data_IF_133716266302
#
_entry.id   IF_133716266302
#
_cell.length_a   1.000
_cell.length_b   1.000
_cell.length_c   1.000
_cell.angle_alpha   90.00
_cell.angle_beta   90.00
_cell.angle_gamma   90.00
#
_symmetry.space_group_name_H-M   'P 1'
#
loop_
_entity.id
_entity.type
_entity.pdbx_description
1 polymer ?
#
# COMPACT_ATOMS: atom_id res chain seq x y z
N UNK A 1 10.12 9.86 24.05
CA UNK A 1 9.05 8.69 22.84
C UNK A 1 10.07 8.68 21.52
N UNK A 2 10.62 7.36 21.35
CA UNK A 2 11.71 6.80 20.89
C UNK A 2 12.75 6.90 20.77
N UNK A 3 13.07 8.23 21.00
CA UNK A 3 14.63 8.62 21.36
C UNK A 3 15.40 9.24 19.77
N UNK A 4 14.49 9.39 18.87
CA UNK A 4 15.04 9.49 17.17
C UNK A 4 15.19 11.55 17.07
N UNK A 5 15.76 11.56 16.75
CA UNK A 5 15.44 13.08 15.58
C UNK A 5 15.29 12.94 14.61
N UNK A 6 13.49 13.66 14.33
CA UNK A 6 13.64 13.84 13.26
C UNK A 6 13.32 15.36 12.03
N UNK A 7 14.26 15.22 11.19
CA UNK A 7 14.16 16.35 10.37
C UNK A 7 13.63 16.04 9.02
N UNK A 8 12.71 17.10 9.08
CA UNK A 8 11.75 16.85 7.34
C UNK A 8 12.65 17.83 6.54
N UNK A 9 12.44 17.13 5.30
CA UNK A 9 13.21 17.73 4.03
C UNK A 9 12.04 18.10 3.26
N UNK A 10 11.64 19.29 2.43
CA UNK A 10 10.31 19.36 1.86
C UNK A 10 10.78 19.31 0.21
N UNK A 11 10.17 18.53 -0.43
CA UNK A 11 10.43 18.26 -2.66
C UNK A 11 9.75 19.34 -2.62
N UNK A 12 10.01 20.19 -3.48
CA UNK A 12 9.15 20.59 -4.11
C UNK A 12 8.80 19.79 -5.66
N UNK A 13 7.33 20.00 -5.88
CA UNK A 13 6.68 19.34 -7.13
C UNK A 13 7.21 19.57 -8.29
N UNK A 14 7.61 19.22 -8.82
CA UNK A 14 7.45 17.95 -9.28
C UNK A 14 8.67 16.96 -8.93
N UNK A 15 9.61 17.52 -8.30
CA UNK A 15 10.39 16.91 -7.59
C UNK A 15 11.83 15.68 -8.27
N UNK A 16 11.69 16.57 -9.67
CA UNK A 16 12.81 16.25 -10.67
C UNK A 16 14.33 16.83 -10.21
N UNK A 17 14.52 18.00 -9.47
CA UNK A 17 15.30 18.09 -8.75
C UNK A 17 15.58 18.01 -7.43
N UNK A 18 16.46 17.45 -7.00
CA UNK A 18 16.46 17.17 -5.43
C UNK A 18 17.94 17.52 -4.85
N UNK A 19 19.08 18.15 -5.26
CA UNK A 19 20.43 18.37 -5.01
C UNK A 19 20.92 18.83 -3.76
N UNK A 20 19.57 19.95 -3.49
CA UNK A 20 19.69 20.72 -2.07
C UNK A 20 18.98 20.06 -0.93
N UNK A 21 18.16 19.05 -1.49
CA UNK A 21 17.36 18.23 0.13
C UNK A 21 18.65 16.96 -0.06
N UNK A 22 19.35 16.73 -0.83
CA UNK A 22 20.07 15.59 -0.53
C UNK A 22 21.61 15.98 -0.43
N UNK A 23 21.97 17.53 -0.32
CA UNK A 23 23.23 18.12 0.06
C UNK A 23 22.81 18.11 1.64
N UNK A 24 21.59 18.63 2.14
CA UNK A 24 20.93 18.46 3.67
C UNK A 24 21.22 17.21 3.94
N UNK A 25 20.62 15.97 3.67
CA UNK A 25 20.85 15.12 3.86
C UNK A 25 22.20 14.49 4.30
N UNK A 26 23.17 15.15 3.04
CA UNK A 26 24.31 15.16 3.28
C UNK A 26 25.16 15.69 4.55
N UNK A 27 24.74 16.96 4.75
CA UNK A 27 25.47 17.74 5.64
C UNK A 27 24.84 16.84 7.46
N UNK A 28 23.43 16.59 7.25
CA UNK A 28 23.27 16.23 8.58
C UNK A 28 24.01 14.78 8.84
N UNK A 29 23.75 13.87 8.01
CA UNK A 29 24.11 12.31 7.88
C UNK A 29 23.45 11.58 9.02
N UNK A 30 22.15 11.48 8.69
CA UNK A 30 20.93 10.58 9.14
C UNK A 30 21.24 9.23 9.37
N UNK A 31 20.84 8.58 9.97
CA UNK A 31 21.15 7.16 10.04
C UNK A 31 19.85 6.47 8.95
N UNK A 32 19.22 7.05 8.65
CA UNK A 32 18.21 6.58 8.25
C UNK A 32 17.40 7.70 7.31
N UNK A 33 17.23 7.59 5.89
CA UNK A 33 15.91 8.16 5.39
C UNK A 33 15.17 7.80 4.88
N UNK A 34 13.36 8.15 5.36
CA UNK A 34 12.46 8.02 4.95
C UNK A 34 11.88 8.55 4.11
N UNK A 35 11.44 7.96 2.78
CA UNK A 35 11.29 8.64 1.27
C UNK A 35 9.90 8.15 1.60
N UNK A 36 9.40 9.77 1.55
CA UNK A 36 7.66 10.01 1.54
C UNK A 36 7.76 11.03 0.26
N UNK A 37 7.75 9.77 -0.72
CA UNK A 37 7.53 10.27 -2.47
C UNK A 37 6.75 9.90 -3.35
N UNK A 38 5.71 10.35 -4.50
CA UNK A 38 5.61 9.38 -5.19
C UNK A 38 5.81 10.09 -6.49
N UNK A 39 5.86 9.17 -7.29
CA UNK A 39 6.12 9.08 -9.10
C UNK A 39 7.63 9.74 -9.09
N UNK A 40 7.85 10.80 -10.43
CA UNK A 40 9.47 10.74 -11.22
C UNK A 40 10.29 10.71 -9.38
N UNK A 41 9.84 11.91 -8.76
CA UNK A 41 10.83 12.31 -7.51
C UNK A 41 11.11 10.95 -6.89
N UNK A 42 10.58 9.79 -6.81
CA UNK A 42 11.32 8.72 -6.03
C UNK A 42 12.48 8.24 -7.04
N UNK A 43 12.69 8.03 -7.94
CA UNK A 43 13.22 7.69 -9.13
C UNK A 43 14.67 9.11 -8.72
N UNK A 44 14.13 10.16 -8.61
CA UNK A 44 15.33 11.43 -8.80
C UNK A 44 15.95 10.97 -7.42
N UNK A 45 14.82 10.72 -6.41
CA UNK A 45 16.13 10.69 -4.88
C UNK A 45 17.06 9.20 -5.07
N UNK A 46 16.67 8.45 -5.45
CA UNK A 46 17.45 7.37 -5.64
C UNK A 46 18.79 7.65 -5.91
N UNK A 47 18.15 8.33 -7.63
CA UNK A 47 19.84 8.82 -8.50
C UNK A 47 20.42 10.14 -7.40
N UNK A 48 20.16 10.58 -6.55
CA UNK A 48 20.65 11.80 -6.15
C UNK A 48 21.61 10.83 -4.59
N UNK A 49 21.19 9.88 -4.01
CA UNK A 49 21.30 9.14 -3.00
C UNK A 49 22.94 8.57 -3.29
N UNK A 50 22.60 7.58 -4.70
CA UNK A 50 24.20 7.30 -5.26
C UNK A 50 24.89 8.35 -5.54
N UNK A 51 24.50 9.65 -6.06
CA UNK A 51 25.44 10.74 -6.43
C UNK A 51 26.17 11.18 -5.30
N UNK A 52 25.57 11.42 -3.69
CA UNK A 52 26.08 12.01 -2.78
C UNK A 52 26.69 10.77 -2.05
N UNK A 53 26.03 9.75 -2.34
CA UNK A 53 27.03 8.48 -1.66
C UNK A 53 26.24 7.88 -0.30
N UNK A 54 24.95 8.53 -0.09
CA UNK A 54 24.29 8.02 0.91
C UNK A 54 23.85 6.11 0.48
N UNK A 55 23.94 5.41 1.59
CA UNK A 55 23.23 4.21 1.52
C UNK A 55 22.22 3.93 1.36
N UNK A 56 21.87 3.11 0.30
CA UNK A 56 20.53 2.87 -0.25
C UNK A 56 19.78 1.47 0.64
N UNK A 57 20.83 0.99 1.49
CA UNK A 57 20.13 0.17 3.05
C UNK A 57 19.63 0.39 3.76
N UNK A 58 20.05 2.36 3.70
CA UNK A 58 19.60 2.49 4.95
C UNK A 58 18.04 3.81 4.29
N UNK A 59 17.86 3.75 3.27
CA UNK A 59 16.38 4.46 2.37
C UNK A 59 15.65 3.23 2.84
N UNK A 60 14.25 3.34 3.27
CA UNK A 60 12.97 3.67 2.99
C UNK A 60 12.13 4.20 2.52
N UNK A 61 11.36 3.82 1.76
CA UNK A 61 10.10 4.55 0.86
C UNK A 61 9.03 4.25 1.53
N UNK A 62 7.87 5.00 1.17
CA UNK A 62 6.64 4.79 1.24
C UNK A 62 5.79 3.44 0.31
N UNK A 63 4.83 3.14 0.45
CA UNK A 63 4.30 2.28 -0.27
C UNK A 63 4.33 2.75 -1.99
N UNK A 64 4.15 3.96 -1.77
CA UNK A 64 4.14 4.83 -2.73
C UNK A 64 5.53 5.23 -3.52
N UNK A 65 6.78 4.72 -3.33
CA UNK A 65 7.77 4.62 -3.24
C UNK A 65 8.30 3.63 -3.29
N UNK A 66 8.14 2.40 -4.15
CA UNK A 66 8.34 0.76 -3.57
C UNK A 66 7.85 0.17 -4.61
N UNK A 67 7.32 0.73 -5.86
CA UNK A 67 6.74 0.27 -7.21
C UNK A 67 8.12 0.36 -8.21
N UNK A 68 8.21 -1.01 -9.12
CA UNK A 68 9.35 -1.40 -10.24
C UNK A 68 9.61 0.23 -11.30
N UNK A 69 8.63 0.78 -11.41
CA UNK A 69 9.17 2.08 -11.99
C UNK A 69 9.63 3.00 -11.45
N UNK A 70 9.81 2.66 -9.60
CA UNK A 70 10.73 3.91 -8.96
C UNK A 70 11.83 3.49 -9.10
N UNK A 71 12.13 2.03 -9.20
CA UNK A 71 13.85 1.66 -8.98
C UNK A 71 14.30 1.45 -10.54
N UNK A 72 13.81 1.28 -11.27
CA UNK A 72 13.90 -0.24 -12.82
C UNK A 72 15.07 1.17 -13.77
N UNK A 73 15.01 2.19 -13.74
CA UNK A 73 15.48 3.30 -14.42
C UNK A 73 17.25 3.31 -13.45
N UNK A 74 17.50 3.23 -12.28
CA UNK A 74 18.45 3.39 -11.54
C UNK A 74 18.94 2.16 -11.71
N UNK A 75 18.60 1.03 -12.06
CA UNK A 75 19.39 -0.40 -12.45
C UNK A 75 20.34 -0.72 -10.95
N UNK A 76 21.54 -0.86 -11.19
CA UNK A 76 22.28 -1.39 -9.80
C UNK A 76 22.87 -0.01 -8.86
N UNK A 77 22.48 1.28 -9.25
CA UNK A 77 21.90 2.51 -8.25
C UNK A 77 21.11 1.76 -7.17
N UNK A 78 20.25 1.35 -7.14
CA UNK A 78 19.23 0.99 -6.58
C UNK A 78 18.87 -0.16 -5.40
N UNK A 79 20.43 -0.67 -5.72
CA UNK A 79 20.13 -2.26 -5.04
C UNK A 79 20.06 -1.93 -3.66
N UNK A 80 19.49 -2.76 -2.56
CA UNK A 80 19.35 -2.17 -1.47
C UNK A 80 18.62 -1.59 -0.99
N UNK A 81 17.79 -0.87 -2.04
CA UNK A 81 16.86 0.49 -1.72
C UNK A 81 15.58 -0.13 -0.71
N UNK A 82 15.08 0.21 0.16
CA UNK A 82 13.77 -0.41 0.56
C UNK A 82 12.62 0.22 0.58
N UNK A 83 11.12 -0.59 0.71
CA UNK A 83 10.05 0.40 0.57
C UNK A 83 9.08 -0.42 1.38
N UNK A 84 8.53 0.19 2.14
CA UNK A 84 7.20 -0.35 2.74
C UNK A 84 5.98 -0.69 1.99
N UNK A 85 5.78 -1.92 2.34
CA UNK A 85 4.07 -2.71 1.63
C UNK A 85 3.26 -2.77 2.38
N UNK A 86 2.13 -1.94 2.13
CA UNK A 86 0.69 -2.31 2.63
C UNK A 86 -0.20 -3.43 2.20
N UNK A 87 0.32 -4.60 3.07
CA UNK A 87 0.03 -6.23 2.54
C UNK A 87 0.54 -6.54 1.53
N UNK A 88 0.06 -5.83 0.26
CA UNK A 88 0.92 -6.68 -1.30
C UNK A 88 2.24 -5.89 -1.86
N UNK A 89 3.34 -6.77 -1.76
CA UNK A 89 4.50 -6.79 -3.02
C UNK A 89 4.01 -7.15 -4.21
N UNK A 90 5.44 -7.13 -4.88
CA UNK A 90 5.88 -8.28 -6.35
C UNK A 90 5.33 -9.69 -5.89
N UNK A 91 4.04 -10.42 -6.53
CA UNK A 91 4.60 -11.69 -6.29
C UNK A 91 3.98 -12.31 -7.24
N UNK A 92 5.12 -12.77 -8.70
CA UNK A 92 4.69 -13.25 -10.02
C UNK A 92 3.97 -14.62 -9.85
N UNK A 93 4.28 -15.36 -8.98
CA UNK A 93 4.01 -16.77 -8.31
C UNK A 93 2.19 -16.71 -7.57
N UNK A 94 1.75 -15.89 -7.59
CA UNK A 94 0.73 -15.94 -6.73
C UNK A 94 -0.37 -16.19 -7.78
N UNK A 95 -1.33 -17.20 -7.08
CA UNK A 95 -2.43 -17.92 -8.03
C UNK A 95 -3.09 -17.09 -8.53
N UNK A 96 -3.11 -15.67 -8.55
CA UNK A 96 -4.34 -15.02 -8.98
C UNK A 96 -3.11 -14.11 -9.97
N UNK A 97 -2.43 -14.10 -10.03
CA UNK A 97 -1.50 -13.93 -11.55
C UNK A 97 -1.60 -14.51 -12.37
N UNK A 98 -0.75 -15.88 -12.03
CA UNK A 98 -1.25 -17.56 -12.78
C UNK A 98 -2.65 -17.58 -13.68
N UNK A 99 -3.67 -17.39 -12.94
CA UNK A 99 -5.13 -17.17 -13.37
C UNK A 99 -5.26 -16.09 -14.64
N UNK A 100 -4.61 -15.09 -14.20
CA UNK A 100 -5.14 -14.25 -14.84
C UNK A 100 -4.00 -14.41 -16.41
N UNK A 101 -2.93 -14.95 -16.29
CA UNK A 101 -2.06 -15.15 -17.33
C UNK A 101 -2.67 -16.29 -18.13
N UNK A 102 -3.30 -17.18 -17.36
CA UNK A 102 -3.44 -18.47 -18.34
C UNK A 102 -4.90 -18.16 -19.00
N UNK A 103 -5.95 -17.07 -18.14
CA UNK A 103 -7.17 -17.20 -18.69
C UNK A 103 -7.63 -15.46 -19.42
N UNK A 104 -6.90 -15.28 -19.31
CA UNK A 104 -7.29 -13.76 -19.73
C UNK A 104 -5.67 -13.59 -20.69
N UNK A 105 -4.50 -13.36 -20.92
CA UNK A 105 -3.68 -13.33 -21.69
C UNK A 105 -3.43 -14.34 -22.45
N UNK A 106 -3.12 -15.58 -22.37
CA UNK A 106 -3.28 -16.35 -23.21
C UNK A 106 -4.69 -16.48 -24.23
N UNK A 107 -5.22 -16.35 -24.15
CA UNK A 107 -6.63 -15.81 -24.98
C UNK A 107 -6.35 -14.68 -25.74
N UNK A 108 -5.17 -13.75 -25.89
CA UNK A 108 -5.18 -12.27 -26.25
C UNK A 108 -6.48 -11.20 -25.38
N UNK A 109 -6.97 -11.89 -24.77
CA UNK A 109 -7.69 -11.17 -23.82
C UNK A 109 -7.47 -10.15 -23.07
N UNK A 110 -5.52 -10.32 -22.34
CA UNK A 110 -5.75 -9.39 -21.28
C UNK A 110 -5.54 -8.08 -21.83
N UNK A 111 -5.52 -6.89 -20.89
CA UNK A 111 -5.12 -5.64 -21.15
C UNK A 111 -3.76 -5.09 -20.44
N UNK A 112 -2.67 -4.27 -21.10
CA UNK A 112 -1.76 -4.29 -20.77
C UNK A 112 -0.45 -5.25 -21.14
N UNK A 113 0.71 -4.59 -20.86
CA UNK A 113 2.22 -5.79 -20.45
C UNK A 113 2.05 -7.21 -19.91
N UNK A 114 2.23 -8.19 -20.05
CA UNK A 114 2.08 -9.21 -19.65
C UNK A 114 3.20 -9.51 -18.60
N UNK A 115 3.85 -8.67 -18.77
CA UNK A 115 5.42 -8.63 -18.02
C UNK A 115 4.97 -8.16 -16.85
N UNK A 116 4.11 -7.07 -16.99
CA UNK A 116 3.77 -6.51 -16.02
C UNK A 116 2.35 -7.13 -14.25
N UNK A 117 2.44 -8.17 -14.98
CA UNK A 117 1.41 -8.84 -14.45
C UNK A 117 1.59 -9.66 -12.93
N UNK A 118 2.11 -9.37 -12.01
CA UNK A 118 2.27 -9.77 -10.68
C UNK A 118 3.06 -8.42 -9.92
N UNK A 119 3.34 -7.55 -10.61
CA UNK A 119 4.40 -6.30 -10.26
C UNK A 119 3.59 -5.69 -8.97
N UNK A 120 4.25 -4.86 -8.67
CA UNK A 120 3.25 -4.18 -7.36
C UNK A 120 2.24 -3.28 -7.86
N UNK A 121 2.53 -2.84 -8.47
CA UNK A 121 0.74 -1.82 -9.19
C UNK A 121 -0.02 -3.00 -9.47
N UNK A 122 0.45 -4.29 -10.23
CA UNK A 122 -0.39 -4.83 -10.92
C UNK A 122 -1.14 -5.43 -9.56
N UNK A 123 -0.24 -6.06 -8.79
CA UNK A 123 -1.21 -6.58 -7.27
C UNK A 123 -2.06 -5.50 -6.37
N UNK A 124 -1.72 -4.55 -6.56
CA UNK A 124 -2.08 -3.45 -5.72
C UNK A 124 -3.78 -3.19 -6.22
N UNK A 125 -3.61 -3.14 -7.79
CA UNK A 125 -5.60 -3.08 -8.57
C UNK A 125 -6.20 -3.89 -8.41
N UNK A 126 -5.58 -5.28 -8.55
CA UNK A 126 -5.89 -6.87 -8.06
C UNK A 126 -6.98 -7.05 -6.69
N UNK A 127 -5.88 -6.35 -6.11
CA UNK A 127 -6.20 -6.42 -4.55
C UNK A 127 -7.22 -5.37 -4.39
N UNK A 128 -7.49 -4.34 -4.42
CA UNK A 128 -8.53 -2.93 -4.88
C UNK A 128 -9.21 -3.33 -5.13
N UNK A 129 -9.72 -4.28 -6.62
CA UNK A 129 -10.72 -4.54 -7.30
C UNK A 129 -11.25 -5.80 -6.43
N UNK A 130 -10.83 -6.80 -6.06
CA UNK A 130 -10.98 -7.65 -5.12
C UNK A 130 -11.90 -7.23 -4.04
N UNK A 131 -11.27 -6.24 -3.47
CA UNK A 131 -11.99 -5.60 -2.03
C UNK A 131 -13.63 -5.59 -2.29
N UNK A 132 -13.02 -4.09 -3.24
CA UNK A 132 -14.47 -3.69 -4.06
C UNK A 132 -16.07 -4.66 -4.16
N UNK A 133 -15.12 -6.19 -4.79
CA UNK A 133 -16.19 -7.24 -5.55
C UNK A 133 -16.42 -7.95 -4.28
N UNK A 134 -15.88 -8.09 -2.72
CA UNK A 134 -16.55 -8.71 -2.44
C UNK A 134 -16.99 -7.80 -1.18
N UNK A 135 -16.81 -6.66 -1.14
CA UNK A 135 -18.00 -5.99 -0.78
C UNK A 135 -19.36 -6.25 -1.19
N UNK A 136 -19.50 -6.16 -2.34
CA UNK A 136 -20.53 -6.02 -2.98
C UNK A 136 -21.15 -7.60 -2.93
N UNK A 137 -20.56 -8.64 -2.85
CA UNK A 137 -20.52 -9.89 -2.47
C UNK A 137 -21.24 -9.47 -1.06
N UNK A 138 -20.81 -9.48 0.05
CA UNK A 138 -21.46 -8.89 1.29
C UNK A 138 -22.78 -8.46 1.12
N UNK A 139 -22.58 -7.82 0.79
CA UNK A 139 -24.29 -6.49 0.55
C UNK A 139 -24.95 -7.61 -0.33
N UNK A 140 -24.76 -8.29 -1.18
CA UNK A 140 -25.92 -8.86 -1.73
C UNK A 140 -25.90 -10.22 -0.74
N UNK A 141 -25.37 -11.08 -0.10
CA UNK A 141 -25.70 -11.58 0.94
C UNK A 141 -26.77 -11.10 1.74
N UNK A 142 -26.53 -9.85 2.21
CA UNK A 142 -27.68 -9.75 3.56
C UNK A 142 -28.94 -9.12 2.10
N UNK A 143 -28.79 -8.37 1.19
CA UNK A 143 -29.72 -7.42 0.82
C UNK A 143 -30.60 -7.87 -0.64
N UNK A 144 -30.02 -9.53 -1.34
CA UNK A 144 -29.96 -10.05 -2.02
C UNK A 144 -29.59 -10.64 -3.26
N UNK A 145 -29.20 -11.62 -3.46
CA UNK A 145 -27.98 -12.44 -4.15
C UNK A 145 -28.81 -12.20 -5.43
N UNK A 146 -27.66 -11.57 -6.62
CA UNK A 146 -27.24 -10.96 -7.63
C UNK A 146 -28.18 -10.05 -8.02
N UNK A 147 -28.67 -9.43 -7.19
CA UNK A 147 -29.30 -8.08 -7.20
C UNK A 147 -28.31 -6.98 -7.33
N UNK A 148 -28.98 -5.62 -8.24
CA UNK A 148 -28.02 -5.07 -7.91
C UNK A 148 -28.03 -3.96 -6.65
N UNK A 149 -26.59 -3.84 -6.24
CA UNK A 149 -26.32 -2.95 -4.69
C UNK A 149 -27.04 -1.34 -4.87
N UNK A 150 -27.67 -0.65 -4.26
CA UNK A 150 -27.27 0.96 -3.99
C UNK A 150 -26.08 0.84 -3.25
N UNK A 151 -25.56 2.45 -2.77
CA UNK A 151 -24.51 3.29 -2.36
C UNK A 151 -24.32 2.74 -0.63
N UNK A 152 -25.71 2.55 -0.08
CA UNK A 152 -25.73 1.99 1.01
C UNK A 152 -25.44 0.52 1.36
N UNK A 153 -26.50 -0.05 0.67
CA UNK A 153 -26.05 -1.26 0.56
C UNK A 153 -24.31 -1.19 0.35
N UNK A 154 -24.05 -1.03 -0.48
CA UNK A 154 -22.26 -1.27 -0.90
C UNK A 154 -21.58 -0.69 0.11
N UNK A 155 -21.68 0.65 1.38
CA UNK A 155 -20.98 0.97 1.99
C UNK A 155 -21.35 -0.33 3.30
N UNK A 156 -22.58 -0.96 3.55
CA UNK A 156 -22.71 -1.94 4.43
C UNK A 156 -21.71 -3.44 4.01
N UNK A 157 -21.79 -3.79 2.72
CA UNK A 157 -21.07 -5.00 2.35
C UNK A 157 -19.30 -4.50 3.11
N UNK A 158 -18.61 -3.21 2.58
CA UNK A 158 -17.55 -3.11 2.78
C UNK A 158 -17.06 -2.72 4.09
N UNK A 159 -18.53 -2.09 5.46
CA UNK A 159 -17.92 -2.10 6.62
C UNK A 159 -18.13 -3.34 7.38
N UNK A 160 -18.50 -4.81 6.45
CA UNK A 160 -18.60 -5.62 6.89
C UNK A 160 -17.57 -6.67 6.03
N UNK A 161 -16.69 -6.53 5.85
CA UNK A 161 -15.39 -7.20 5.11
C UNK A 161 -15.07 -8.42 6.31
N UNK A 162 -15.18 -9.42 5.88
CA UNK A 162 -14.61 -10.58 6.81
C UNK A 162 -13.91 -11.88 5.78
N UNK A 163 -12.71 -11.22 5.37
CA UNK A 163 -11.69 -11.99 4.54
C UNK A 163 -10.67 -13.23 5.26
N UNK A 164 -11.58 -14.32 5.48
CA UNK A 164 -10.44 -15.17 5.84
C UNK A 164 -9.34 -15.74 5.26
N UNK A 165 -8.30 -16.34 6.06
CA UNK A 165 -7.40 -17.15 4.79
C UNK A 165 -8.00 -17.87 4.03
N UNK A 166 -9.02 -18.60 4.72
CA UNK A 166 -9.81 -19.95 3.58
C UNK A 166 -10.33 -19.30 2.27
N UNK A 167 -10.45 -17.76 2.36
CA UNK A 167 -11.36 -16.90 1.84
C UNK A 167 -10.21 -16.41 0.62
N UNK A 168 -9.37 -15.94 1.16
CA UNK A 168 -8.14 -15.66 0.32
C UNK A 168 -7.91 -16.67 -0.48
N UNK A 169 -7.71 -17.84 0.33
CA UNK A 169 -6.39 -18.93 -0.88
C UNK A 169 -8.06 -19.28 -2.22
N UNK A 170 -9.10 -19.38 -1.67
CA UNK A 170 -10.21 -19.14 -2.64
C UNK A 170 -9.90 -18.34 -3.48
N UNK A 171 -9.94 -16.72 -3.26
CA UNK A 171 -9.67 -16.08 -4.42
C UNK A 171 -8.40 -15.69 -5.14
N UNK A 172 -7.26 -16.55 -5.07
CA UNK A 172 -6.13 -16.79 -5.09
C UNK A 172 -4.97 -15.63 -4.57
N UNK A 173 -5.46 -14.96 -2.81
CA UNK A 173 -4.98 -13.66 -2.63
C UNK A 173 -3.79 -14.29 -1.41
N UNK A 174 -3.94 -15.70 -1.12
CA UNK A 174 -2.69 -16.34 -0.48
C UNK A 174 -1.52 -16.05 -0.49
N UNK A 175 -1.03 -15.24 0.57
CA UNK A 175 0.69 -14.99 0.50
C UNK A 175 0.79 -12.91 0.07
N UNK A 176 -0.29 -13.29 -1.07
CA UNK A 176 -0.55 -11.23 -1.13
C UNK A 176 -1.11 -10.53 -0.24
N UNK A 177 -1.66 -10.96 0.65
CA UNK A 177 -2.14 -9.85 1.82
C UNK A 177 -2.79 -10.72 2.55
N UNK A 178 -2.74 -10.19 4.00
CA UNK A 178 -2.95 -10.81 5.25
C UNK A 178 -4.41 -11.06 5.49
N UNK A 179 -5.05 -12.02 6.26
CA UNK A 179 -6.74 -11.71 6.07
C UNK A 179 -7.19 -10.31 6.85
N UNK A 180 -8.20 -9.84 6.32
CA UNK A 180 -8.81 -8.36 6.89
C UNK A 180 -9.85 -8.41 7.58
N UNK A 181 -10.11 -7.44 8.03
CA UNK A 181 -11.87 -7.62 8.37
C UNK A 181 -12.58 -6.11 8.67
N UNK A 182 -13.12 -5.47 8.51
CA UNK A 182 -13.66 -3.81 8.91
C UNK A 182 -14.94 -4.08 9.62
N UNK A 183 -15.12 -3.14 10.04
CA UNK A 183 -15.94 -2.17 10.87
C UNK A 183 -16.81 -1.15 10.52
N UNK A 184 -18.26 -0.85 11.06
CA UNK A 184 -18.13 0.87 10.85
C UNK A 184 -17.30 1.38 11.61
N UNK A 185 -16.72 0.76 12.57
CA UNK A 185 -15.79 1.93 13.88
C UNK A 185 -14.60 1.82 12.84
N UNK A 186 -14.14 0.84 12.38
CA UNK A 186 -12.89 0.73 11.81
C UNK A 186 -13.04 0.11 10.32
N UNK A 187 -12.30 1.40 9.34
CA UNK A 187 -12.62 0.89 7.35
C UNK A 187 -11.03 0.36 7.45
N UNK A 188 -10.51 0.42 8.24
CA UNK A 188 -9.09 -0.19 7.57
C UNK A 188 -8.86 -1.64 7.48
N UNK A 189 -9.24 -2.38 8.89
CA UNK A 189 -9.60 -3.25 8.93
C UNK A 189 -7.82 -4.35 8.64
N UNK A 190 -6.95 -3.70 8.86
CA UNK A 190 -5.60 -4.35 9.13
C UNK A 190 -4.75 -3.19 9.29
N UNK A 191 -4.07 -3.10 10.25
CA UNK A 191 -2.77 -2.27 10.45
C UNK A 191 -1.32 -3.08 10.32
N UNK A 192 -1.38 -3.65 9.37
CA UNK A 192 -0.19 -4.53 8.80
C UNK A 192 0.70 -4.52 7.69
N UNK A 193 2.27 -4.12 7.46
CA UNK A 193 3.08 -3.97 6.35
C UNK A 193 4.16 -4.94 6.40
N UNK A 194 4.64 -5.44 5.47
CA UNK A 194 5.71 -5.75 5.35
C UNK A 194 6.94 -4.64 4.55
N UNK A 195 8.51 -5.10 4.85
CA UNK A 195 9.43 -4.17 3.63
C UNK A 195 9.77 -5.28 3.05
N UNK A 196 9.69 -5.12 1.29
CA UNK A 196 10.78 -5.18 0.39
C UNK A 196 11.96 -4.53 0.30
N UNK A 197 13.21 -5.33 0.00
CA UNK A 197 14.28 -4.65 -1.34
C UNK A 197 14.14 -4.95 -2.19
N UNK A 198 14.94 -3.87 -2.89
CA UNK A 198 15.20 -4.40 -4.67
C UNK A 198 16.65 -5.09 -4.63
N UNK A 199 16.94 -6.05 -5.18
CA UNK A 199 18.20 -6.89 -5.59
C UNK A 199 18.96 -6.42 -6.50
N UNK A 200 18.71 -5.20 -7.36
CA UNK A 200 18.57 -4.99 -8.37
C UNK A 200 18.08 -5.22 -9.73
N UNK A 201 17.16 -5.86 -9.30
CA UNK A 201 16.34 -6.81 -10.48
C UNK A 201 15.00 -6.75 -10.15
N UNK A 202 14.32 -7.28 -8.86
CA UNK A 202 13.11 -7.25 -8.30
C UNK A 202 12.86 -7.50 -7.33
N UNK A 203 11.81 -7.68 -6.47
CA UNK A 203 11.65 -6.78 -5.24
C UNK A 203 11.65 -8.01 -4.37
N UNK A 204 11.92 -8.45 -3.44
CA UNK A 204 12.18 -9.62 -1.99
C UNK A 204 11.66 -8.78 -0.97
N UNK A 205 10.89 -9.78 -0.31
CA UNK A 205 10.34 -9.14 1.46
C UNK A 205 11.70 -9.76 1.76
N UNK A 206 12.11 -8.52 2.94
CA UNK A 206 13.24 -8.84 3.81
C UNK A 206 13.07 -8.32 4.99
N UNK A 207 11.31 -8.56 5.37
CA UNK A 207 10.98 -8.26 6.31
C UNK A 207 9.62 -9.45 6.85
N UNK A 208 9.66 -9.76 8.00
CA UNK A 208 8.28 -10.72 8.34
C UNK A 208 7.00 -9.43 8.16
N UNK A 209 5.87 -9.92 8.58
CA UNK A 209 4.99 -8.55 8.90
C UNK A 209 5.24 -7.97 10.02
N UNK A 210 5.34 -6.70 9.66
CA UNK A 210 5.45 -5.24 11.04
C UNK A 210 4.23 -5.04 11.05
N UNK A 211 3.78 -5.10 12.92
CA UNK A 211 2.22 -4.74 12.87
C UNK A 211 2.34 -2.88 13.92
N UNK A 212 1.28 -1.98 13.12
CA UNK A 212 1.12 -0.73 13.61
C UNK A 212 1.15 -0.71 14.81
N UNK A 213 1.57 0.35 15.85
CA UNK A 213 1.41 0.79 17.07
C UNK A 213 -0.04 1.12 17.03
N UNK A 214 -0.99 0.41 17.42
CA UNK A 214 -2.32 1.04 17.75
C UNK A 214 -2.40 2.12 18.84
N UNK A 215 -1.21 2.27 20.02
CA UNK A 215 -1.47 2.74 20.93
C UNK A 215 -1.34 4.29 20.68
N UNK A 216 -0.54 4.56 19.94
CA UNK A 216 -0.15 5.51 19.21
C UNK A 216 -0.98 5.87 18.62
N UNK A 217 -1.28 5.46 17.45
CA UNK A 217 -2.22 5.90 15.87
C UNK A 217 -3.45 5.83 16.30
N UNK A 218 -4.24 4.66 17.09
CA UNK A 218 -5.98 5.04 17.35
C UNK A 218 -6.67 6.31 17.81
N UNK A 219 -5.82 7.42 19.16
CA UNK A 219 -5.79 8.66 19.67
C UNK A 219 -5.82 9.58 18.95
N UNK A 220 -4.76 9.28 18.06
CA UNK A 220 -4.63 10.53 16.29
C UNK A 220 -5.92 10.25 15.60
N UNK A 221 -6.07 9.30 15.16
CA UNK A 221 -7.27 8.82 14.04
C UNK A 221 -8.28 9.42 15.00
N UNK A 222 -8.69 9.47 15.93
CA UNK A 222 -10.19 9.51 17.06
C UNK A 222 -9.87 11.25 17.38
N UNK A 223 -9.17 11.72 17.60
CA UNK A 223 -8.58 13.21 17.90
C UNK A 223 -8.80 13.46 16.19
N UNK A 224 -8.23 13.37 15.01
CA UNK A 224 -8.46 14.02 14.06
C UNK A 224 -9.68 13.88 13.47
N UNK A 225 -10.31 12.55 13.17
CA UNK A 225 -11.86 12.37 12.94
C UNK A 225 -12.80 13.31 13.61
N UNK A 226 -13.09 13.44 15.22
CA UNK A 226 -13.81 14.38 16.02
C UNK A 226 -13.39 15.87 15.60
N UNK A 227 -12.23 16.19 15.08
CA UNK A 227 -12.01 17.15 14.60
C UNK A 227 -12.13 17.97 13.48
N UNK A 228 -12.24 16.64 12.50
CA UNK A 228 -13.14 16.83 11.23
C UNK A 228 -14.53 17.28 10.78
N UNK A 229 -15.16 16.23 12.19
CA UNK A 229 -16.86 16.03 11.81
C UNK A 229 -17.69 17.36 12.62
N UNK A 230 -16.64 18.11 13.21
CA UNK A 230 -17.00 18.92 14.27
C UNK A 230 -16.95 20.58 13.01
N UNK A 231 -15.19 20.55 12.62
CA UNK A 231 -15.52 21.65 11.45
C UNK A 231 -16.26 21.44 10.52
N UNK A 232 -16.49 20.20 10.04
CA UNK A 232 -17.69 19.91 8.96
C UNK A 232 -18.88 19.93 9.29
N UNK A 233 -19.70 20.11 10.61
CA UNK A 233 -20.90 20.42 10.93
C UNK A 233 -21.35 19.00 10.38
N UNK A 234 -20.44 17.39 10.79
CA UNK A 234 -20.94 16.22 10.58
C UNK A 234 -21.56 15.44 11.98
N UNK A 235 -22.16 14.94 11.81
CA UNK A 235 -22.88 13.85 13.24
C UNK A 235 -22.33 12.78 13.28
N UNK A 236 -21.50 12.24 13.69
CA UNK A 236 -20.83 10.56 13.59
C UNK A 236 -22.18 9.98 14.26
N UNK A 237 -21.70 8.76 12.94
CA UNK A 237 -22.99 8.13 13.20
C UNK A 237 -23.04 7.31 14.83
N UNK A 238 -24.34 6.39 15.11
CA UNK A 238 -24.60 5.95 16.28
C UNK A 238 -24.12 4.34 15.82
N UNK A 239 -24.00 3.42 16.84
CA UNK A 239 -23.73 2.50 16.66
C UNK A 239 -25.50 1.62 15.83
N UNK A 240 -26.48 2.34 16.33
CA UNK A 240 -28.08 1.94 15.76
C UNK A 240 -27.50 2.26 14.07
N UNK A 241 -27.36 3.43 14.03
CA UNK A 241 -26.68 3.51 12.29
C UNK A 241 -25.90 2.60 11.62
N UNK A 242 -24.74 2.01 12.57
CA UNK A 242 -24.19 0.94 11.63
C UNK A 242 -24.31 -0.62 11.22
N UNK A 243 -25.34 -1.46 11.86
CA UNK A 243 -26.07 -2.37 11.93
C UNK A 243 -25.55 -3.15 11.00
N UNK A 244 -24.23 -3.28 12.08
CA UNK A 244 -23.29 -4.31 11.43
C UNK A 244 -22.82 -5.09 12.39
#
# INVERSE_FOLDING_TARGET
MHGFELQLIPVTAPGVEQKSAWLQVRQSKPDYVLLWGWGIMNTTAIKEAQATGYAREKMYGVWWAGAEPDVKDVADGAKGYNAVTLQHGADMNAKVVKEVLSTLHAKGQGTGPKEEVGQVLYLRGAMSAMLGIEGIRSAQERFGKGKVMNGDQVRWGLENLNLTQAKLDNLGFAGVMRPISTSCADHMGAAWARIHTWDGKEWKFTSDWLQADEQVIKPLVKATAAKYAADKKLTPRTPADCQS
#
